data_IF_351248752622
#
_entry.id   IF_351248752622
#
_cell.length_a   1.000
_cell.length_b   1.000
_cell.length_c   1.000
_cell.angle_alpha   90.00
_cell.angle_beta   90.00
_cell.angle_gamma   90.00
#
_symmetry.space_group_name_H-M   'P 1'
#
loop_
_entity.id
_entity.type
_entity.pdbx_description
1 polymer ?
#
# COMPACT_ATOMS: atom_id res chain seq x y z
N UNK A 1 18.26 -2.76 10.74
CA UNK A 1 17.30 -2.39 10.49
C UNK A 1 16.57 -2.84 12.07
N UNK A 2 16.61 -2.07 12.48
CA UNK A 2 15.68 -2.41 14.37
C UNK A 2 14.49 -3.18 13.92
N UNK A 3 14.38 -4.22 15.01
CA UNK A 3 13.37 -5.05 14.86
C UNK A 3 12.23 -4.32 15.39
N UNK A 4 10.71 -4.59 14.91
CA UNK A 4 9.70 -4.09 15.60
C UNK A 4 9.43 -5.02 16.84
N UNK A 5 9.34 -4.27 17.95
CA UNK A 5 8.54 -4.43 19.41
C UNK A 5 7.41 -4.78 18.94
N UNK A 6 5.95 -4.62 18.16
CA UNK A 6 4.60 -4.69 17.73
C UNK A 6 4.92 -6.49 17.48
N UNK A 7 3.76 -7.00 17.72
CA UNK A 7 3.13 -8.08 17.18
C UNK A 7 2.87 -7.65 15.56
N UNK A 8 3.16 -8.50 14.41
CA UNK A 8 2.43 -8.16 13.20
C UNK A 8 0.50 -8.00 13.06
N UNK A 9 -0.01 -8.79 14.17
CA UNK A 9 -1.67 -7.92 14.22
C UNK A 9 -1.50 -6.58 15.38
N UNK A 10 -0.23 -6.17 15.97
CA UNK A 10 -0.57 -4.72 16.78
C UNK A 10 -0.38 -3.59 15.38
N UNK A 11 0.82 -4.24 14.93
CA UNK A 11 1.20 -3.03 13.50
C UNK A 11 -0.34 -3.15 12.78
N UNK A 12 -0.72 -4.12 12.04
CA UNK A 12 -1.96 -4.03 11.38
C UNK A 12 -2.68 -2.83 12.40
N UNK A 13 -3.27 -3.38 13.65
CA UNK A 13 -4.42 -2.51 14.11
C UNK A 13 -4.02 -1.12 14.62
N UNK A 14 -2.44 -0.59 14.85
CA UNK A 14 -1.89 0.40 14.80
C UNK A 14 -2.02 1.52 13.73
N UNK A 15 -1.89 0.81 12.72
CA UNK A 15 -2.06 1.44 11.28
C UNK A 15 -3.64 1.82 10.96
N UNK A 16 -4.55 0.81 11.51
CA UNK A 16 -5.97 1.39 11.55
C UNK A 16 -6.46 2.36 12.20
N UNK A 17 -6.12 2.08 13.43
CA UNK A 17 -6.29 3.69 14.15
C UNK A 17 -5.44 5.14 13.57
N UNK A 18 -4.37 5.20 13.35
CA UNK A 18 -3.74 6.29 12.50
C UNK A 18 -4.63 7.00 11.32
N UNK A 19 -5.26 5.91 10.70
CA UNK A 19 -6.20 6.06 9.33
C UNK A 19 -7.67 6.48 9.95
N UNK A 20 -8.12 6.15 11.50
CA UNK A 20 -9.53 6.30 11.21
C UNK A 20 -9.47 7.48 12.31
N UNK A 21 -8.26 8.24 12.30
CA UNK A 21 -7.68 9.49 12.64
C UNK A 21 -7.67 9.62 14.35
N UNK A 22 -7.23 8.61 15.10
CA UNK A 22 -6.66 8.47 16.78
C UNK A 22 -5.17 9.36 16.09
N UNK A 23 -4.99 10.37 17.10
CA UNK A 23 -4.14 11.58 16.57
C UNK A 23 -2.96 11.51 17.48
N UNK A 24 -3.16 10.93 19.07
CA UNK A 24 -2.87 11.21 19.73
C UNK A 24 -1.99 9.76 20.19
N UNK A 25 -0.59 9.66 20.50
CA UNK A 25 0.24 8.78 20.92
C UNK A 25 -0.24 7.67 22.25
N UNK A 26 -0.96 8.51 23.26
CA UNK A 26 -1.66 8.04 24.35
C UNK A 26 -2.72 7.68 23.77
N UNK A 27 -3.92 7.75 23.08
CA UNK A 27 -5.25 6.50 22.71
C UNK A 27 -4.63 6.12 21.88
N UNK A 28 -3.56 5.72 21.22
CA UNK A 28 -3.04 4.44 20.54
C UNK A 28 -2.53 3.44 21.74
N UNK A 29 -1.39 4.01 22.16
CA UNK A 29 -1.32 3.04 23.20
C UNK A 29 -1.93 2.19 24.51
N UNK A 30 -3.31 3.21 24.86
CA UNK A 30 -4.16 2.65 25.17
C UNK A 30 -4.97 1.60 24.71
N UNK A 31 -5.29 2.02 23.25
CA UNK A 31 -6.26 0.85 22.57
C UNK A 31 -5.54 -0.23 22.52
N UNK A 32 -3.57 -0.30 22.19
CA UNK A 32 -3.02 -1.58 22.25
C UNK A 32 -2.50 -2.28 23.28
N UNK A 33 -2.64 -1.77 24.30
CA UNK A 33 -1.76 -1.80 25.35
C UNK A 33 -0.62 -2.23 25.63
N UNK A 34 0.02 -0.44 24.98
CA UNK A 34 1.54 -1.03 24.95
C UNK A 34 1.80 0.20 25.38
N UNK A 35 2.94 0.94 26.16
CA UNK A 35 3.90 1.99 26.18
C UNK A 35 3.22 3.42 25.27
N UNK A 36 3.44 4.57 25.73
CA UNK A 36 3.63 5.74 24.29
C UNK A 36 5.21 5.43 23.48
N UNK A 37 5.80 5.02 24.48
CA UNK A 37 7.18 5.50 23.36
C UNK A 37 7.55 4.24 22.92
N UNK A 38 6.68 3.00 22.80
CA UNK A 38 6.94 2.23 21.66
C UNK A 38 5.80 2.25 20.64
N UNK A 39 5.11 3.29 20.72
CA UNK A 39 4.26 3.69 19.67
C UNK A 39 5.16 5.12 18.62
N UNK A 40 5.50 6.04 19.98
CA UNK A 40 6.54 6.61 18.80
C UNK A 40 7.83 6.01 18.21
N UNK A 41 8.34 4.78 18.92
CA UNK A 41 9.13 4.20 18.22
C UNK A 41 8.85 3.57 17.19
N UNK A 42 7.42 3.11 17.16
CA UNK A 42 7.15 2.12 15.54
C UNK A 42 6.60 2.99 14.69
N UNK A 43 6.55 4.69 14.97
CA UNK A 43 5.48 5.73 13.98
C UNK A 43 7.26 6.07 13.59
N UNK A 44 8.05 6.42 13.70
CA UNK A 44 9.32 7.10 13.66
C UNK A 44 10.29 6.30 13.04
N UNK A 45 10.21 4.73 12.99
CA UNK A 45 10.38 4.20 12.07
C UNK A 45 9.59 4.24 10.79
N UNK A 46 8.59 4.28 10.39
CA UNK A 46 7.51 4.32 9.47
C UNK A 46 8.22 5.74 8.53
N UNK A 47 9.39 5.86 7.49
CA UNK A 47 9.85 6.92 6.49
C UNK A 47 8.62 7.24 6.00
N UNK A 48 8.36 8.50 5.65
CA UNK A 48 7.24 9.40 4.51
C UNK A 48 7.93 8.14 3.24
N UNK A 49 6.93 8.00 2.28
CA UNK A 49 6.78 7.49 1.34
C UNK A 49 7.80 7.71 0.07
N UNK A 50 8.96 8.29 -0.53
CA UNK A 50 9.04 9.08 -1.60
C UNK A 50 9.48 7.82 -2.43
N UNK A 51 9.23 8.06 -3.77
CA UNK A 51 8.68 7.30 -4.70
C UNK A 51 9.82 6.93 -5.10
N UNK A 52 10.84 8.07 -5.32
CA UNK A 52 12.13 7.38 -5.67
C UNK A 52 13.36 6.63 -4.81
N UNK A 53 13.62 7.12 -3.56
CA UNK A 53 13.61 6.14 -2.41
C UNK A 53 13.15 4.66 -2.81
N UNK A 54 12.17 4.34 -2.72
CA UNK A 54 11.81 3.49 -2.95
C UNK A 54 11.85 2.59 -4.24
N UNK A 55 11.99 3.27 -5.39
CA UNK A 55 12.32 2.77 -6.68
C UNK A 55 14.15 2.38 -6.62
N UNK A 56 14.37 3.49 -6.27
CA UNK A 56 16.34 2.81 -5.91
C UNK A 56 16.66 1.42 -5.37
N UNK A 57 15.91 1.52 -3.98
CA UNK A 57 16.00 0.16 -2.94
C UNK A 57 15.35 -1.01 -4.20
N UNK A 58 14.32 -0.65 -4.70
CA UNK A 58 13.80 -2.14 -5.41
C UNK A 58 14.97 -2.47 -6.43
N UNK A 59 15.36 -1.55 -7.22
CA UNK A 59 16.58 -1.48 -8.02
C UNK A 59 17.75 -2.05 -7.52
N UNK A 60 18.25 -1.75 -6.15
CA UNK A 60 19.13 -2.23 -5.36
C UNK A 60 19.06 -3.56 -5.34
N UNK A 61 17.44 -4.28 -5.13
CA UNK A 61 17.81 -5.47 -4.63
C UNK A 61 17.59 -6.67 -6.14
N UNK A 62 16.89 -5.86 -7.04
CA UNK A 62 17.00 -6.78 -8.03
C UNK A 62 18.23 -6.61 -9.39
N UNK A 63 19.89 -5.75 -8.89
CA UNK A 63 20.77 -6.59 -9.25
C UNK A 63 21.36 -6.78 -8.32
N UNK A 64 20.82 -6.86 -6.65
CA UNK A 64 21.60 -7.91 -6.22
C UNK A 64 21.51 -9.69 -6.45
N UNK A 65 20.38 -9.40 -6.92
CA UNK A 65 19.71 -11.01 -7.37
C UNK A 65 20.14 -11.04 -8.95
N UNK A 66 21.34 -10.51 -9.62
CA UNK A 66 21.14 -10.72 -10.70
C UNK A 66 20.71 -10.42 -11.81
N UNK A 67 19.34 -9.39 -11.50
CA UNK A 67 18.58 -8.96 -12.17
C UNK A 67 19.01 -7.56 -13.24
N UNK A 68 19.96 -7.41 -14.18
CA UNK A 68 19.82 -5.80 -14.80
C UNK A 68 18.60 -5.00 -15.08
N UNK A 69 17.64 -3.98 -15.06
CA UNK A 69 17.03 -3.48 -15.51
C UNK A 69 17.74 -2.52 -16.81
N UNK A 70 18.13 -3.69 -17.60
CA UNK A 70 18.68 -3.07 -18.61
C UNK A 70 17.22 -3.00 -20.00
N UNK A 71 16.92 -2.28 -20.03
CA UNK A 71 15.83 -2.28 -21.00
C UNK A 71 16.40 -2.08 -22.41
N UNK A 72 16.10 -3.29 -23.32
CA UNK A 72 17.01 -2.72 -24.52
C UNK A 72 16.28 -2.03 -25.56
N UNK A 73 16.76 -1.34 -26.50
CA UNK A 73 16.14 -0.32 -27.41
C UNK A 73 15.02 -1.24 -27.93
N UNK A 74 14.79 -2.41 -28.36
CA UNK A 74 13.36 -3.41 -28.93
C UNK A 74 12.69 -3.10 -27.80
N UNK A 75 12.78 -3.77 -26.43
CA UNK A 75 11.64 -3.23 -25.34
C UNK A 75 11.17 -2.03 -25.46
N UNK A 76 12.10 -1.07 -24.99
CA UNK A 76 11.76 0.72 -25.36
C UNK A 76 10.92 0.84 -26.07
N UNK A 77 10.94 0.38 -27.57
CA UNK A 77 9.76 0.54 -28.42
C UNK A 77 8.99 -0.13 -28.26
N UNK A 78 8.57 -1.48 -27.88
CA UNK A 78 7.88 -2.24 -27.31
C UNK A 78 6.77 -1.55 -25.80
N UNK A 79 7.24 -1.55 -25.38
CA UNK A 79 6.56 -0.61 -23.99
C UNK A 79 6.35 1.00 -24.32
N UNK A 80 6.50 1.37 -25.22
CA UNK A 80 6.49 2.38 -25.59
C UNK A 80 4.84 2.89 -26.57
N UNK A 81 5.10 2.14 -27.31
CA UNK A 81 4.09 1.39 -28.11
C UNK A 81 2.63 0.98 -27.15
N UNK A 82 3.21 0.39 -26.61
CA UNK A 82 2.21 -0.58 -26.18
C UNK A 82 1.53 1.00 -24.52
N UNK A 83 1.88 1.75 -24.73
CA UNK A 83 2.02 3.15 -23.60
C UNK A 83 1.12 3.93 -24.43
N UNK A 84 1.39 3.84 -25.60
CA UNK A 84 0.75 5.17 -26.48
C UNK A 84 -0.93 4.49 -26.99
N UNK A 85 -0.71 3.14 -27.26
CA UNK A 85 -1.96 2.20 -27.32
C UNK A 85 -3.11 2.33 -26.30
N UNK A 86 -2.47 2.43 -25.13
CA UNK A 86 -3.67 2.26 -24.07
C UNK A 86 -3.95 3.93 -23.80
N UNK A 87 -3.20 4.57 -23.91
CA UNK A 87 -3.40 6.01 -23.73
C UNK A 87 -4.32 6.31 -24.85
N UNK A 88 -4.55 6.15 -26.21
CA UNK A 88 -5.11 6.12 -27.04
C UNK A 88 -6.28 5.48 -26.70
N UNK A 89 -6.61 4.41 -26.14
CA UNK A 89 -7.55 4.02 -25.95
C UNK A 89 -8.34 4.48 -24.74
N UNK A 90 -8.14 4.83 -23.73
CA UNK A 90 -8.16 5.82 -22.98
C UNK A 90 -9.08 7.41 -23.44
N UNK A 91 -8.39 7.79 -24.38
CA UNK A 91 -8.75 9.02 -24.90
C UNK A 91 -10.37 8.83 -25.74
N UNK A 92 -10.07 7.53 -26.30
CA UNK A 92 -11.49 7.09 -26.72
C UNK A 92 -12.98 7.14 -26.30
N UNK A 93 -12.18 6.13 -25.58
CA UNK A 93 -12.79 5.77 -23.77
C UNK A 93 -13.96 7.43 -23.14
N UNK A 94 -12.65 8.23 -23.04
CA UNK A 94 -13.05 9.49 -22.57
C UNK A 94 -13.72 10.51 -23.87
N UNK A 95 -13.76 10.09 -24.98
CA UNK A 95 -14.50 10.89 -25.69
C UNK A 95 -15.62 10.50 -26.21
N UNK A 96 -16.06 8.97 -25.63
CA UNK A 96 -17.31 8.63 -25.71
C UNK A 96 -17.31 7.65 -27.19
N UNK A 97 -16.11 7.26 -28.22
CA UNK A 97 -16.17 6.62 -29.55
C UNK A 97 -15.84 5.21 -29.42
N UNK A 98 -16.69 4.41 -27.33
CA UNK A 98 -16.43 3.36 -27.74
C UNK A 98 -17.87 3.33 -26.37
N UNK A 99 -18.47 2.25 -26.86
CA UNK A 99 -19.49 1.93 -25.53
C UNK A 99 -19.23 1.09 -24.34
N UNK A 100 -18.20 2.06 -23.40
CA UNK A 100 -18.01 1.50 -22.47
C UNK A 100 -17.75 2.41 -21.63
N UNK A 101 -18.38 2.67 -19.87
CA UNK A 101 -17.94 3.56 -19.28
C UNK A 101 -16.64 3.51 -18.72
N UNK A 102 -16.15 4.88 -18.41
CA UNK A 102 -14.62 4.42 -17.46
C UNK A 102 -14.62 4.08 -16.22
N UNK A 103 -15.80 4.11 -15.30
CA UNK A 103 -16.91 3.27 -14.19
C UNK A 103 -16.48 1.86 -14.11
N UNK A 104 -16.96 1.19 -15.50
CA UNK A 104 -16.64 -0.30 -15.64
C UNK A 104 -15.32 -1.09 -15.74
N UNK A 105 -14.81 0.04 -16.02
CA UNK A 105 -13.26 -0.68 -16.19
C UNK A 105 -12.53 -1.13 -14.72
N UNK A 106 -12.05 -2.37 -14.49
CA UNK A 106 -11.67 -2.76 -12.80
C UNK A 106 -10.43 -2.08 -12.26
N UNK A 107 -10.30 -0.87 -11.49
CA UNK A 107 -8.97 -0.17 -11.11
C UNK A 107 -8.24 -1.52 -10.77
N UNK A 108 -7.35 -2.17 -11.24
CA UNK A 108 -6.19 -3.08 -10.80
C UNK A 108 -5.39 -2.69 -9.81
N UNK A 109 -4.78 -1.20 -9.65
CA UNK A 109 -4.45 -0.87 -9.00
C UNK A 109 -4.92 -0.85 -7.11
N UNK A 110 -6.14 -0.88 -7.23
CA UNK A 110 -7.03 -1.22 -6.06
C UNK A 110 -7.31 -2.54 -5.81
N UNK A 111 -6.63 -2.87 -4.81
CA UNK A 111 -7.44 -4.23 -4.20
C UNK A 111 -8.76 -4.09 -3.58
N UNK A 112 -9.37 -4.21 -4.32
CA UNK A 112 -11.01 -5.05 -3.65
C UNK A 112 -11.16 -5.89 -2.38
N UNK A 113 -11.24 -5.25 -1.08
CA UNK A 113 -11.50 -6.07 -0.25
C UNK A 113 -13.22 -6.61 -0.90
N UNK A 114 -13.15 -7.79 -0.58
CA UNK A 114 -14.49 -9.10 -0.57
C UNK A 114 -15.02 -8.44 0.44
N UNK A 115 -16.67 -8.29 0.19
CA UNK A 115 -17.74 -7.84 1.00
C UNK A 115 -17.57 -8.45 2.03
N UNK A 116 -17.06 -10.25 2.23
CA UNK A 116 -17.10 -10.75 3.95
C UNK A 116 -15.84 -11.01 3.99
N UNK A 117 -14.64 -10.26 3.79
CA UNK A 117 -13.64 -10.80 4.17
C UNK A 117 -13.22 -9.60 5.62
N UNK A 118 -13.50 -10.74 6.28
CA UNK A 118 -12.90 -10.40 8.04
C UNK A 118 -11.56 -10.54 8.16
N UNK A 119 -10.51 -11.21 7.56
CA UNK A 119 -9.10 -11.67 7.44
C UNK A 119 -8.33 -10.57 8.01
N UNK A 120 -8.09 -10.39 9.50
CA UNK A 120 -6.78 -8.99 9.41
C UNK A 120 -7.43 -7.71 10.16
N UNK A 121 -8.80 -7.83 10.35
CA UNK A 121 -9.43 -7.03 11.13
C UNK A 121 -9.22 -6.60 12.59
N UNK A 122 -9.00 -6.00 12.89
CA UNK A 122 -9.07 -5.97 14.68
C UNK A 122 -10.56 -5.18 15.11
N UNK A 123 -10.61 -6.28 15.72
CA UNK A 123 -12.23 -5.83 16.62
C UNK A 123 -12.01 -5.47 18.07
N UNK A 124 -11.85 -4.99 18.42
CA UNK A 124 -11.97 -3.78 19.72
C UNK A 124 -13.30 -3.89 20.47
N UNK A 125 -13.35 -4.59 21.52
CA UNK A 125 -14.21 -4.70 22.64
C UNK A 125 -15.74 -5.84 22.23
N UNK A 126 -16.09 -6.32 23.10
CA UNK A 126 -16.57 -6.68 24.00
C UNK A 126 -16.00 -8.12 24.92
N UNK A 127 -16.32 -7.42 26.01
CA UNK A 127 -15.67 -8.06 27.71
C UNK A 127 -16.11 -9.48 27.37
N UNK A 128 -15.23 -10.92 27.86
CA UNK A 128 -15.53 -12.14 27.70
C UNK A 128 -15.81 -11.92 29.35
N UNK A 129 -17.17 -11.19 30.24
CA UNK A 129 -17.67 -11.70 31.07
C UNK A 129 -18.75 -13.00 31.06
N UNK A 130 -18.31 -14.21 30.61
CA UNK A 130 -19.70 -15.57 31.05
C UNK A 130 -18.68 -16.54 31.45
#
# INVERSE_FOLDING_TARGET
>A
MGTSTLSRFQRGALTQLVSEGYHTYQDMADALDVAKSTISYELDRVKPHDPESVQQDADHKRRACGRHSILTPSLTILITNHLRLTRALFQFIKLGWLPFNLADLPNRNVRQRRANEHRGTFTSGTSIEQ
#
